data_IF_663203818664
#
_entry.id   IF_663203818664
#
_cell.length_a   1.000
_cell.length_b   1.000
_cell.length_c   1.000
_cell.angle_alpha   90.00
_cell.angle_beta   90.00
_cell.angle_gamma   90.00
#
_symmetry.space_group_name_H-M   'P 1'
#
loop_
_entity.id
_entity.type
_entity.pdbx_description
1 polymer ?
#
# COMPACT_ATOMS: atom_id res chain seq x y z
N UNK A 1 16.15 -18.96 -15.47
CA UNK A 1 17.82 -19.27 -15.59
C UNK A 1 17.77 -19.13 -13.91
N UNK A 2 18.24 -19.33 -12.86
CA UNK A 2 18.42 -18.72 -11.37
C UNK A 2 19.95 -18.15 -12.19
N UNK A 3 20.20 -16.45 -11.61
CA UNK A 3 21.36 -15.80 -12.41
C UNK A 3 21.30 -15.51 -10.62
N UNK A 4 22.97 -15.19 -10.44
CA UNK A 4 23.38 -14.97 -8.96
C UNK A 4 22.97 -13.20 -8.91
N UNK A 5 23.19 -13.13 -7.68
CA UNK A 5 22.89 -11.97 -7.26
C UNK A 5 24.39 -10.41 -7.97
N UNK A 6 24.18 -9.31 -7.89
CA UNK A 6 24.94 -8.53 -8.25
C UNK A 6 25.00 -7.43 -7.83
N UNK A 7 25.74 -7.50 -6.18
CA UNK A 7 25.81 -6.50 -5.12
C UNK A 7 26.56 -5.36 -5.67
N UNK A 8 26.04 -4.57 -5.23
CA UNK A 8 26.58 -2.99 -5.00
C UNK A 8 26.17 -1.70 -3.78
N UNK A 9 27.12 -0.95 -3.38
CA UNK A 9 26.93 -0.95 -2.42
C UNK A 9 25.25 0.60 -2.61
N UNK A 10 24.59 1.13 -1.88
CA UNK A 10 23.50 1.53 -1.84
C UNK A 10 23.59 2.90 -2.11
N UNK A 11 24.61 3.73 -2.83
CA UNK A 11 25.18 4.71 -3.58
C UNK A 11 24.76 5.02 -4.98
N UNK A 12 23.91 6.59 -5.27
CA UNK A 12 23.56 6.37 -6.18
C UNK A 12 24.48 7.12 -7.39
N UNK A 13 24.25 6.59 -8.55
CA UNK A 13 25.42 6.79 -9.61
C UNK A 13 24.82 8.02 -10.38
N UNK A 14 25.97 8.68 -10.75
CA UNK A 14 25.66 9.67 -11.57
C UNK A 14 26.16 10.00 -12.72
N UNK A 15 25.16 10.30 -13.92
CA UNK A 15 25.13 9.89 -14.61
C UNK A 15 24.52 11.00 -15.95
N UNK A 16 25.58 11.70 -16.74
CA UNK A 16 24.82 13.15 -17.40
C UNK A 16 24.02 13.89 -16.68
N UNK A 17 24.43 14.33 -15.17
CA UNK A 17 23.83 15.49 -14.28
C UNK A 17 22.32 14.33 -13.52
N UNK A 18 22.61 13.30 -13.96
CA UNK A 18 21.01 12.52 -12.85
C UNK A 18 21.75 12.03 -12.15
N UNK A 19 21.00 12.13 -10.69
CA UNK A 19 21.61 10.71 -9.81
C UNK A 19 20.65 9.85 -9.82
N UNK A 20 20.98 8.42 -9.95
CA UNK A 20 20.18 7.68 -9.85
C UNK A 20 20.09 6.26 -8.60
N UNK A 21 19.60 5.05 -8.23
CA UNK A 21 19.91 4.29 -8.14
C UNK A 21 20.61 3.17 -9.10
N UNK A 22 21.63 1.90 -9.15
CA UNK A 22 22.21 1.62 -9.49
C UNK A 22 20.44 0.19 -10.29
N UNK A 23 20.04 -0.48 -8.76
CA UNK A 23 19.17 -0.83 -9.98
C UNK A 23 17.80 -0.36 -10.37
N UNK A 24 17.67 1.00 -10.51
CA UNK A 24 16.51 1.57 -11.07
C UNK A 24 17.28 1.65 -12.78
N UNK A 25 18.57 2.60 -12.18
CA UNK A 25 19.13 2.95 -14.08
C UNK A 25 19.35 1.40 -14.79
N UNK A 26 19.23 0.41 -14.09
CA UNK A 26 19.81 -1.20 -14.97
C UNK A 26 18.47 -1.43 -15.49
N UNK A 27 17.64 -1.43 -14.44
CA UNK A 27 16.47 -2.23 -14.67
C UNK A 27 15.60 -1.25 -15.72
N UNK A 28 15.91 0.17 -15.95
CA UNK A 28 15.33 0.98 -16.71
C UNK A 28 16.15 0.23 -18.08
N UNK A 29 17.42 0.41 -18.20
CA UNK A 29 17.86 -0.41 -19.65
C UNK A 29 18.23 -1.30 -20.21
N UNK A 30 17.32 -2.00 -19.02
CA UNK A 30 17.83 -4.13 -19.78
C UNK A 30 16.10 -4.66 -19.32
N UNK A 31 15.28 -3.77 -19.27
CA UNK A 31 13.33 -4.38 -18.57
C UNK A 31 12.79 -3.59 -19.07
N UNK A 32 12.63 -2.27 -18.38
CA UNK A 32 11.31 -1.41 -18.13
C UNK A 32 11.89 0.09 -18.57
N UNK A 33 12.12 0.39 -19.86
CA UNK A 33 12.26 2.02 -20.37
C UNK A 33 11.44 3.04 -19.38
N UNK A 34 10.04 2.57 -18.99
CA UNK A 34 9.03 3.37 -18.66
C UNK A 34 9.42 3.96 -17.36
N UNK A 35 10.46 2.72 -16.33
CA UNK A 35 10.31 3.27 -15.31
C UNK A 35 10.90 4.11 -14.60
N UNK A 36 10.10 4.74 -13.79
CA UNK A 36 11.08 6.59 -13.13
C UNK A 36 10.80 6.43 -11.50
N UNK A 37 10.75 5.16 -10.57
CA UNK A 37 11.18 5.31 -9.75
C UNK A 37 11.56 4.02 -8.72
N UNK A 38 12.06 3.73 -8.17
CA UNK A 38 12.76 2.62 -7.56
C UNK A 38 11.46 1.72 -6.46
N UNK A 39 10.75 2.73 -6.45
CA UNK A 39 9.58 1.69 -5.53
C UNK A 39 9.14 1.27 -6.30
N UNK A 40 8.83 1.52 -7.73
CA UNK A 40 8.48 0.38 -8.96
C UNK A 40 8.88 -0.98 -9.20
N UNK A 41 10.01 -1.33 -8.26
CA UNK A 41 10.68 -2.46 -8.33
C UNK A 41 10.62 -2.97 -6.87
N UNK A 42 10.00 -4.57 -6.61
CA UNK A 42 10.35 -5.13 -6.04
C UNK A 42 11.39 -6.52 -5.99
N UNK A 43 11.85 -6.37 -4.89
CA UNK A 43 13.15 -7.69 -5.56
C UNK A 43 12.51 -9.34 -5.09
N UNK A 44 12.27 -10.02 -5.84
CA UNK A 44 12.09 -11.51 -6.15
C UNK A 44 12.61 -12.46 -4.58
N UNK A 45 11.96 -13.55 -4.47
CA UNK A 45 12.21 -14.23 -3.18
C UNK A 45 13.67 -14.92 -2.94
N UNK A 46 14.30 -14.84 -4.58
CA UNK A 46 15.65 -15.57 -4.65
C UNK A 46 16.63 -14.37 -4.28
N UNK A 47 16.22 -13.19 -5.05
CA UNK A 47 17.26 -11.94 -4.36
C UNK A 47 17.83 -11.89 -3.28
N UNK A 48 18.80 -11.81 -3.01
CA UNK A 48 19.75 -11.15 -1.76
C UNK A 48 19.12 -9.75 -0.98
N UNK A 49 18.81 -9.13 -1.96
CA UNK A 49 18.16 -7.60 -1.41
C UNK A 49 16.60 -7.93 -0.95
N UNK A 50 15.82 -9.03 -1.16
CA UNK A 50 14.81 -9.62 -0.29
C UNK A 50 14.62 -9.94 0.37
N UNK A 51 15.94 -10.13 1.11
CA UNK A 51 16.58 -10.73 2.74
C UNK A 51 16.80 -9.58 3.63
N UNK A 52 17.44 -8.50 3.08
CA UNK A 52 18.23 -7.89 3.59
C UNK A 52 17.53 -6.29 2.86
N UNK A 53 16.06 -5.96 3.46
CA UNK A 53 16.00 -4.71 3.67
C UNK A 53 16.56 -3.56 4.61
N UNK A 54 17.30 -2.68 3.22
CA UNK A 54 17.72 -1.67 3.69
C UNK A 54 19.32 -1.90 4.19
N UNK A 55 19.96 -2.75 4.13
CA UNK A 55 21.31 -3.34 4.27
C UNK A 55 22.35 -2.31 3.37
N UNK A 56 23.47 -2.27 4.01
CA UNK A 56 24.82 -1.42 3.01
C UNK A 56 25.03 -2.14 1.54
N UNK A 57 24.59 -2.46 1.03
CA UNK A 57 24.28 -3.35 -0.53
C UNK A 57 23.51 -3.78 -0.92
N UNK A 58 22.68 -3.11 -2.13
CA UNK A 58 21.47 -3.79 -2.96
C UNK A 58 22.43 -4.70 -4.38
N UNK A 59 21.35 -5.34 -4.71
CA UNK A 59 21.08 -6.45 -5.86
C UNK A 59 20.58 -5.21 -7.02
N UNK A 60 21.76 -5.36 -8.15
CA UNK A 60 21.42 -4.23 -9.14
C UNK A 60 21.32 -5.43 -10.29
N UNK A 61 20.78 -6.46 -10.64
CA UNK A 61 20.83 -7.21 -11.77
C UNK A 61 18.60 -7.20 -11.92
N UNK A 62 19.10 -6.90 -13.30
CA UNK A 62 17.44 -6.26 -13.23
C UNK A 62 16.50 -8.02 -13.41
N UNK A 63 16.94 -9.03 -13.69
CA UNK A 63 16.27 -9.98 -13.44
C UNK A 63 15.96 -10.52 -12.35
N UNK A 64 16.23 -9.87 -10.79
CA UNK A 64 16.05 -10.24 -9.78
C UNK A 64 14.90 -9.29 -8.88
N UNK A 65 14.43 -8.61 -10.09
CA UNK A 65 13.37 -7.53 -9.73
C UNK A 65 11.89 -7.81 -10.24
N UNK A 66 10.64 -7.80 -9.99
CA UNK A 66 9.43 -7.75 -10.44
C UNK A 66 8.67 -5.96 -10.81
N UNK A 67 8.32 -5.84 -11.27
CA UNK A 67 7.69 -3.90 -12.22
C UNK A 67 6.44 -4.33 -10.89
N UNK A 68 6.09 -3.31 -10.21
CA UNK A 68 5.05 -2.64 -9.12
C UNK A 68 4.00 -1.80 -10.30
N UNK A 69 3.25 -2.18 -10.71
CA UNK A 69 2.28 -1.34 -11.50
C UNK A 69 1.44 -0.13 -10.46
N UNK A 70 1.33 1.10 -10.21
CA UNK A 70 0.05 1.59 -9.36
C UNK A 70 -1.55 1.38 -9.73
N UNK A 71 -1.86 1.00 -8.67
CA UNK A 71 -3.17 1.21 -9.00
C UNK A 71 -4.02 1.55 -10.19
N UNK A 72 -4.37 1.30 -11.32
CA UNK A 72 -4.44 2.73 -12.66
C UNK A 72 -6.08 2.87 -11.90
N UNK A 73 -6.52 2.63 -11.16
CA UNK A 73 -8.54 3.63 -11.49
C UNK A 73 -7.86 3.76 -9.73
N UNK A 74 -8.37 4.49 -9.01
CA UNK A 74 -8.85 4.65 -7.24
C UNK A 74 -9.71 3.86 -7.03
N UNK A 75 -9.43 2.70 -6.11
CA UNK A 75 -10.23 1.90 -5.08
C UNK A 75 -12.07 2.18 -5.34
N UNK A 76 -12.52 1.09 -5.75
CA UNK A 76 -13.64 1.26 -5.75
C UNK A 76 -14.53 1.82 -4.27
N UNK A 77 -15.55 2.72 -4.58
CA UNK A 77 -15.98 3.76 -3.59
C UNK A 77 -16.42 2.59 -2.38
N UNK A 78 -15.63 1.86 -1.61
CA UNK A 78 -16.29 0.85 -0.57
C UNK A 78 -15.79 1.87 0.67
N UNK A 79 -16.08 2.96 1.20
CA UNK A 79 -16.44 3.82 2.25
C UNK A 79 -17.32 4.28 2.82
N UNK A 80 -18.89 3.10 2.37
CA UNK A 80 -19.95 3.56 2.81
C UNK A 80 -20.57 2.59 3.49
N UNK A 81 -19.97 1.48 3.86
CA UNK A 81 -20.45 0.36 4.77
C UNK A 81 -19.66 0.46 6.15
N UNK A 82 -20.26 1.49 6.73
CA UNK A 82 -19.67 2.19 8.28
C UNK A 82 -19.57 0.30 8.69
N UNK A 83 -18.53 0.15 9.69
CA UNK A 83 -18.70 -1.04 10.61
C UNK A 83 -20.10 -1.03 11.48
N UNK A 84 -21.26 -1.38 11.08
CA UNK A 84 -22.17 -1.44 11.91
C UNK A 84 -23.27 -2.35 11.23
N UNK A 85 -22.95 -3.50 10.68
CA UNK A 85 -23.90 -4.60 10.55
C UNK A 85 -23.41 -5.44 11.78
N UNK A 86 -23.60 -5.25 13.03
CA UNK A 86 -23.80 -6.00 14.44
C UNK A 86 -23.74 -7.38 14.53
N UNK A 87 -22.78 -7.73 14.52
CA UNK A 87 -22.59 -9.32 15.22
C UNK A 87 -23.70 -9.45 16.58
N UNK A 88 -24.78 -9.74 15.76
CA UNK A 88 -26.06 -10.26 16.37
C UNK A 88 -25.71 -12.42 16.58
N UNK A 89 -25.44 -11.97 18.09
CA UNK A 89 -25.24 -13.02 18.84
C UNK A 89 -26.64 -14.19 18.49
N UNK A 90 -26.62 -15.00 17.51
CA UNK A 90 -27.64 -16.19 17.49
C UNK A 90 -28.08 -16.55 18.99
N UNK A 91 -29.14 -16.25 19.49
CA UNK A 91 -29.99 -16.44 20.45
C UNK A 91 -31.63 -16.41 19.93
N UNK A 92 -32.47 -17.40 19.49
CA UNK A 92 -33.79 -17.73 19.49
C UNK A 92 -34.27 -16.73 21.00
N UNK A 93 -35.37 -15.62 21.18
CA UNK A 93 -36.53 -16.02 20.88
C UNK A 93 -37.42 -14.64 20.39
N UNK A 94 -38.46 -14.85 19.56
CA UNK A 94 -39.57 -13.77 19.45
C UNK A 94 -40.28 -13.12 20.69
N UNK A 95 -41.26 -11.99 19.68
CA UNK A 95 -41.66 -11.09 19.14
C UNK A 95 -42.27 -10.22 19.27
N UNK A 96 -41.67 -8.47 18.93
CA UNK A 96 -42.37 -7.25 19.27
C UNK A 96 -41.68 -6.09 19.05
N UNK A 97 -42.72 -5.15 18.48
CA UNK A 97 -42.31 -3.75 18.47
C UNK A 97 -41.75 -3.28 16.95
N UNK A 98 -43.51 -3.01 16.32
CA UNK A 98 -43.44 -1.96 15.44
C UNK A 98 -44.73 -0.92 16.49
N UNK A 99 -44.15 0.43 15.88
CA UNK A 99 -45.04 1.36 16.95
C UNK A 99 -45.05 2.11 18.32
N UNK A 100 -43.85 2.83 18.76
CA UNK A 100 -43.84 4.00 19.71
C UNK A 100 -42.87 5.28 19.31
N UNK A 101 -42.24 5.20 18.35
CA UNK A 101 -41.44 6.09 18.29
C UNK A 101 -41.53 7.48 17.95
N UNK A 102 -42.66 8.03 17.60
CA UNK A 102 -43.50 9.54 17.21
C UNK A 102 -44.34 9.80 18.68
N UNK A 103 -43.09 10.54 19.12
CA UNK A 103 -43.69 12.10 19.72
C UNK A 103 -42.26 12.84 20.57
N UNK A 104 -42.42 13.96 19.74
CA UNK A 104 -41.98 14.73 19.90
C UNK A 104 -40.95 15.47 21.52
N UNK A 105 -39.72 16.22 21.09
CA UNK A 105 -38.82 17.25 21.48
C UNK A 105 -39.19 17.45 23.36
N UNK A 106 -37.59 18.08 24.11
CA UNK A 106 -36.98 18.94 22.93
C UNK A 106 -35.53 18.77 23.91
N UNK A 107 -34.50 20.25 23.55
CA UNK A 107 -32.85 20.21 23.77
C UNK A 107 -32.91 21.02 25.07
N UNK A 108 -31.61 20.72 25.69
CA UNK A 108 -30.98 21.31 26.32
C UNK A 108 -29.39 21.26 26.29
N UNK A 109 -28.35 22.76 26.97
CA UNK A 109 -27.45 23.49 25.79
C UNK A 109 -25.94 22.96 26.79
N UNK A 110 -24.68 22.75 26.27
CA UNK A 110 -23.78 23.82 26.70
C UNK A 110 -22.49 22.73 26.31
N UNK A 111 -21.52 22.91 25.65
CA UNK A 111 -20.46 22.58 25.54
C UNK A 111 -18.98 22.77 24.47
N UNK A 112 -17.90 23.31 24.84
CA UNK A 112 -17.65 23.84 23.97
C UNK A 112 -16.93 22.63 22.88
N UNK A 113 -16.16 23.21 21.74
CA UNK A 113 -15.39 22.61 20.95
C UNK A 113 -13.96 22.42 21.28
N UNK A 114 -13.78 21.31 22.09
CA UNK A 114 -12.50 21.10 21.83
C UNK A 114 -11.38 20.05 21.07
N UNK A 115 -10.76 20.82 20.02
CA UNK A 115 -10.14 20.01 19.09
C UNK A 115 -9.14 18.63 19.13
N UNK A 116 -9.47 17.98 18.19
CA UNK A 116 -7.97 16.85 17.87
C UNK A 116 -8.03 16.19 16.51
N UNK A 117 -7.74 16.72 15.93
CA UNK A 117 -6.86 16.47 14.41
C UNK A 117 -6.61 15.38 15.18
N UNK A 118 -6.56 13.77 14.27
CA UNK A 118 -5.73 13.35 13.52
C UNK A 118 -5.52 12.52 12.59
N UNK A 119 -5.27 12.70 11.34
CA UNK A 119 -4.68 12.44 10.40
C UNK A 119 -3.88 11.28 10.71
N UNK A 120 -4.65 10.00 10.89
CA UNK A 120 -3.83 8.86 10.27
C UNK A 120 -4.23 7.95 9.80
N UNK A 121 -3.74 8.00 8.04
CA UNK A 121 -4.99 7.37 7.12
C UNK A 121 -3.67 5.82 7.38
N UNK A 122 -4.46 4.78 7.37
CA UNK A 122 -3.74 3.72 7.31
C UNK A 122 -3.41 3.37 5.74
N UNK A 123 -2.13 2.82 5.66
CA UNK A 123 -1.66 2.40 4.02
C UNK A 123 -2.46 1.37 4.15
N UNK A 124 -3.55 1.10 3.07
CA UNK A 124 -4.09 -0.01 2.25
C UNK A 124 -3.12 -0.30 1.34
N UNK A 125 -2.72 -1.73 1.86
CA UNK A 125 -1.37 -2.53 1.20
C UNK A 125 -2.36 -3.22 0.45
N UNK A 126 -3.19 -3.04 -0.95
CA UNK A 126 -4.25 -3.37 -1.55
C UNK A 126 -3.38 -3.85 -2.90
N UNK A 127 -2.74 -5.05 -3.25
CA UNK A 127 -2.67 -5.85 -4.69
C UNK A 127 -2.13 -5.16 -5.52
N UNK A 128 -0.78 -4.88 -5.74
CA UNK A 128 0.34 -4.49 -6.59
C UNK A 128 0.13 -5.98 -7.63
N UNK A 129 -0.46 -5.95 -8.73
CA UNK A 129 -0.64 -6.74 -9.83
C UNK A 129 1.00 -6.96 -10.30
N UNK A 130 1.53 -8.24 -9.83
CA UNK A 130 3.03 -8.87 -10.36
C UNK A 130 3.27 -8.99 -12.01
N UNK A 131 3.30 -7.61 -12.79
CA UNK A 131 3.63 -8.36 -14.17
C UNK A 131 4.46 -9.05 -13.82
N UNK A 132 4.86 -10.34 -13.90
CA UNK A 132 6.04 -11.55 -14.20
C UNK A 132 5.77 -11.66 -15.36
N UNK A 133 6.78 -10.94 -16.74
CA UNK A 133 7.51 -10.94 -17.87
C UNK A 133 8.60 -11.64 -17.50
#
# INVERSE_FOLDING_TARGET
MPSDCVMVSRTELQLGGHTAPAQLLLCKLYRWPDLQHAAQLKPLLNCQSFRVQDGPAVCCNPYHYSRLCGPESPPPPYSRLSTSEELKPLDRSDSMLSLHWKRRLPVPPGGTPAAFQNSHKPVELAQATILLL
#
